data_IF_563898880564
#
_entry.id   IF_563898880564
#
_cell.length_a   1.000
_cell.length_b   1.000
_cell.length_c   1.000
_cell.angle_alpha   90.00
_cell.angle_beta   90.00
_cell.angle_gamma   90.00
#
_symmetry.space_group_name_H-M   'P 1'
#
loop_
_entity.id
_entity.type
_entity.pdbx_description
1 polymer ?
#
# COMPACT_ATOMS: atom_id res chain seq x y z
N UNK A 1 -6.88 -14.63 -25.63
CA UNK A 1 -7.27 -13.17 -26.06
C UNK A 1 -8.32 -12.57 -25.18
N UNK A 2 -8.62 -13.25 -23.77
CA UNK A 2 -8.75 -12.36 -22.44
C UNK A 2 -7.78 -11.72 -21.75
N UNK A 3 -6.90 -11.98 -21.89
CA UNK A 3 -5.54 -11.18 -20.76
C UNK A 3 -5.41 -9.42 -21.08
N UNK A 4 -5.10 -9.35 -22.57
CA UNK A 4 -5.22 -8.26 -22.98
C UNK A 4 -6.51 -6.65 -22.87
N UNK A 5 -7.23 -7.35 -23.36
CA UNK A 5 -7.99 -5.98 -22.63
C UNK A 5 -8.41 -5.92 -21.31
N UNK A 6 -8.18 -6.74 -19.95
CA UNK A 6 -8.14 -6.66 -18.57
C UNK A 6 -6.87 -6.30 -18.71
N UNK A 7 -5.90 -6.11 -18.74
CA UNK A 7 -4.67 -5.50 -18.47
C UNK A 7 -4.48 -4.04 -18.68
N UNK A 8 -5.37 -4.15 -19.70
CA UNK A 8 -5.63 -2.18 -20.48
C UNK A 8 -6.57 -1.58 -19.69
N UNK A 9 -7.58 -2.65 -19.13
CA UNK A 9 -8.43 -1.60 -18.43
C UNK A 9 -7.94 -1.01 -16.80
N UNK A 10 -7.29 -2.10 -16.38
CA UNK A 10 -6.35 -2.24 -14.98
C UNK A 10 -5.58 -0.98 -15.15
N UNK A 11 -4.72 -1.02 -16.20
CA UNK A 11 -3.67 0.46 -15.92
C UNK A 11 -4.06 1.63 -16.39
N UNK A 12 -5.96 1.72 -16.95
CA UNK A 12 -6.53 2.95 -17.57
C UNK A 12 -6.84 3.81 -16.18
N UNK A 13 -7.28 2.46 -15.16
CA UNK A 13 -8.10 2.91 -13.81
C UNK A 13 -6.92 3.98 -12.63
N UNK A 14 -5.76 3.89 -12.65
CA UNK A 14 -4.95 3.96 -11.48
C UNK A 14 -4.65 5.64 -12.21
N UNK A 15 -4.51 5.78 -13.46
CA UNK A 15 -3.93 7.06 -14.35
C UNK A 15 -4.89 7.83 -14.10
N UNK A 16 -6.12 7.50 -13.96
CA UNK A 16 -7.35 8.34 -13.49
C UNK A 16 -7.37 8.88 -11.55
N UNK A 17 -6.17 8.05 -10.93
CA UNK A 17 -6.40 8.70 -9.62
C UNK A 17 -6.18 10.08 -9.12
N UNK A 18 -7.62 10.53 -8.55
CA UNK A 18 -7.41 11.60 -7.77
C UNK A 18 -7.21 11.86 -6.41
N UNK A 19 -6.70 12.62 -5.68
CA UNK A 19 -6.80 12.87 -4.33
C UNK A 19 -8.19 13.39 -4.06
N UNK A 20 -8.95 13.04 -3.18
CA UNK A 20 -10.48 12.89 -2.57
C UNK A 20 -10.29 14.00 -1.57
N UNK A 21 -9.65 13.64 -0.03
CA UNK A 21 -9.69 14.02 0.78
C UNK A 21 -8.40 13.49 1.88
N UNK A 22 -8.37 14.30 2.88
CA UNK A 22 -7.55 13.65 4.34
C UNK A 22 -8.68 13.71 5.47
N UNK A 23 -8.34 12.74 6.43
CA UNK A 23 -9.35 12.17 7.53
C UNK A 23 -8.75 12.17 8.62
N UNK A 24 -8.50 12.54 9.71
CA UNK A 24 -7.94 12.30 10.68
C UNK A 24 -8.56 11.09 12.10
N UNK A 25 -10.20 11.25 11.43
CA UNK A 25 -11.00 9.67 12.43
C UNK A 25 -11.88 9.17 11.33
N UNK A 26 -12.72 8.04 11.53
CA UNK A 26 -13.08 7.51 10.57
C UNK A 26 -14.61 8.48 10.34
N UNK A 27 -14.62 8.77 11.00
CA UNK A 27 -16.12 10.24 10.56
C UNK A 27 -15.55 10.80 9.36
N UNK A 28 -14.23 10.94 9.20
CA UNK A 28 -13.74 12.16 7.67
C UNK A 28 -13.78 11.37 6.43
N UNK A 29 -13.71 10.19 6.83
CA UNK A 29 -13.67 9.53 5.43
C UNK A 29 -15.18 9.49 4.58
N UNK A 30 -15.08 8.70 3.67
CA UNK A 30 -15.92 8.59 2.46
C UNK A 30 -17.25 8.17 3.03
N UNK A 31 -18.18 8.03 2.79
CA UNK A 31 -19.05 6.48 3.12
C UNK A 31 -18.42 5.00 3.08
N UNK A 32 -18.66 4.24 3.82
CA UNK A 32 -18.56 3.19 3.90
C UNK A 32 -18.62 1.89 2.89
N UNK A 33 -18.66 2.31 1.78
CA UNK A 33 -19.19 1.56 1.10
C UNK A 33 -18.08 1.40 -0.01
N UNK A 34 -18.34 0.37 -1.25
CA UNK A 34 -17.26 0.20 -2.68
C UNK A 34 -15.90 -0.26 -2.16
N UNK A 35 -15.02 0.08 -2.48
CA UNK A 35 -13.69 -0.97 -2.36
C UNK A 35 -12.33 -0.08 -2.36
N UNK A 36 -12.19 -0.15 -1.21
CA UNK A 36 -11.08 0.45 -1.20
C UNK A 36 -9.06 -0.47 -0.83
N UNK A 37 -8.12 -0.27 -0.77
CA UNK A 37 -7.18 -0.88 -0.97
C UNK A 37 -5.92 0.25 -0.18
N UNK A 38 -5.61 -0.06 0.75
CA UNK A 38 -4.83 0.57 1.10
C UNK A 38 -3.04 0.08 1.44
N UNK A 39 -2.61 1.40 1.57
CA UNK A 39 -1.20 1.63 1.29
C UNK A 39 -0.47 1.70 2.59
N UNK A 40 0.36 1.18 2.72
CA UNK A 40 1.17 1.56 4.35
C UNK A 40 2.35 1.04 3.67
N UNK A 41 3.32 1.51 4.74
CA UNK A 41 5.04 1.29 5.21
C UNK A 41 5.81 2.37 6.01
N UNK A 42 6.79 1.60 6.39
CA UNK A 42 7.92 2.60 6.83
C UNK A 42 8.61 4.01 6.58
N UNK A 43 8.37 4.85 7.10
CA UNK A 43 9.04 5.98 6.56
C UNK A 43 10.39 5.24 5.59
N UNK A 44 9.98 6.70 4.96
CA UNK A 44 11.35 6.11 3.81
C UNK A 44 11.47 4.57 2.70
N UNK A 45 10.36 4.04 3.27
CA UNK A 45 9.90 2.91 2.35
C UNK A 45 9.66 3.12 0.32
N UNK A 46 9.36 4.52 0.26
CA UNK A 46 9.12 4.76 -0.96
C UNK A 46 7.68 4.93 -1.29
N UNK A 47 6.91 4.89 -0.22
CA UNK A 47 5.28 4.66 -0.29
C UNK A 47 4.60 6.00 -1.45
N UNK A 48 4.90 6.71 -1.07
CA UNK A 48 4.59 8.30 -2.07
C UNK A 48 5.40 8.04 -3.89
N UNK A 49 6.60 7.71 -3.68
CA UNK A 49 6.44 7.46 -4.45
C UNK A 49 6.26 6.18 -5.79
N UNK A 50 6.14 4.94 -4.53
CA UNK A 50 4.79 4.08 -5.48
C UNK A 50 3.46 4.45 -5.87
N UNK A 51 2.55 5.54 -5.57
CA UNK A 51 1.21 5.87 -5.18
C UNK A 51 1.46 6.72 -6.32
N UNK A 52 2.36 7.93 -6.90
CA UNK A 52 2.94 8.52 -7.76
C UNK A 52 3.29 7.90 -8.82
N UNK A 53 3.96 6.53 -9.06
CA UNK A 53 4.30 5.47 -9.94
C UNK A 53 3.06 4.77 -10.60
N UNK A 54 2.26 4.27 -9.56
CA UNK A 54 1.03 3.91 -9.95
C UNK A 54 0.04 4.82 -10.73
N UNK A 55 0.27 6.14 -10.34
CA UNK A 55 -1.07 6.63 -10.82
C UNK A 55 -0.47 7.91 -12.08
N UNK A 56 0.84 7.46 -12.31
CA UNK A 56 1.28 8.15 -13.87
C UNK A 56 1.69 9.45 -13.71
N UNK A 57 1.61 9.83 -12.06
CA UNK A 57 1.22 11.17 -11.80
C UNK A 57 2.46 12.07 -10.54
N UNK A 58 3.81 12.39 -10.67
CA UNK A 58 4.34 12.52 -9.67
C UNK A 58 4.22 13.60 -8.93
N UNK A 59 3.00 14.16 -9.23
CA UNK A 59 2.16 15.03 -7.88
C UNK A 59 1.26 15.29 -7.10
N UNK A 60 0.94 13.41 -7.10
CA UNK A 60 -0.46 13.15 -6.90
C UNK A 60 0.00 12.85 -5.00
N UNK A 61 0.68 11.99 -4.71
CA UNK A 61 1.09 11.90 -3.21
C UNK A 61 2.41 12.38 -3.02
N UNK A 62 2.57 13.55 -2.12
CA UNK A 62 3.39 14.60 -1.57
C UNK A 62 4.33 13.79 -1.04
N UNK A 63 5.51 13.79 -1.63
CA UNK A 63 6.69 12.91 -0.86
C UNK A 63 7.20 14.16 -0.12
N UNK A 64 6.87 14.00 1.54
CA UNK A 64 7.94 14.69 2.69
C UNK A 64 8.94 14.02 3.13
N UNK A 65 9.84 15.38 2.62
CA UNK A 65 11.16 14.84 3.66
C UNK A 65 11.10 15.22 4.93
N UNK A 66 10.24 15.54 5.67
CA UNK A 66 10.01 15.63 7.13
C UNK A 66 9.11 14.60 7.83
N UNK A 67 9.91 13.61 8.61
CA UNK A 67 8.87 13.23 9.50
C UNK A 67 7.54 13.55 10.01
N UNK A 68 6.91 13.11 10.34
CA UNK A 68 6.34 13.29 10.98
C UNK A 68 4.71 14.35 10.77
N UNK A 69 5.04 15.01 9.90
CA UNK A 69 3.89 15.77 8.95
C UNK A 69 2.36 14.93 8.94
N UNK A 70 2.51 13.88 8.48
CA UNK A 70 0.70 13.55 8.07
C UNK A 70 0.43 12.31 9.21
N UNK A 71 -0.44 12.94 9.58
CA UNK A 71 -1.35 11.62 10.89
C UNK A 71 -2.75 11.64 9.99
N UNK A 72 -2.58 11.97 9.02
CA UNK A 72 -4.51 11.50 8.39
C UNK A 72 -4.03 10.67 7.20
N UNK A 73 -5.10 9.65 7.34
CA UNK A 73 -5.40 8.69 5.91
C UNK A 73 -6.04 10.04 4.72
N UNK A 74 -4.77 9.25 3.76
CA UNK A 74 -5.10 10.33 2.85
C UNK A 74 -6.61 9.75 1.74
N UNK A 75 -7.25 9.78 1.05
CA UNK A 75 -8.10 8.97 0.20
C UNK A 75 -7.90 9.39 -1.41
N UNK A 76 -7.75 8.74 -2.18
CA UNK A 76 -7.62 8.97 -3.85
C UNK A 76 -8.70 7.88 -4.31
N UNK A 77 -9.43 8.69 -5.13
CA UNK A 77 -10.72 7.59 -5.96
C UNK A 77 -9.80 7.70 -7.36
N UNK A 78 -10.27 6.43 -7.80
CA UNK A 78 -9.75 5.46 -9.04
C UNK A 78 -10.90 5.59 -9.82
N UNK A 79 -12.63 6.51 -9.63
CA UNK A 79 -13.83 6.39 -10.42
C UNK A 79 -13.93 7.65 -10.55
N UNK A 80 -15.05 7.60 -11.29
CA UNK A 80 -15.75 9.25 -11.17
C UNK A 80 -16.60 9.30 -10.21
N UNK A 81 -17.45 7.61 -9.80
CA UNK A 81 -18.37 7.24 -8.88
C UNK A 81 -17.65 7.58 -7.69
N UNK A 82 -15.91 7.09 -7.31
CA UNK A 82 -15.53 7.75 -5.98
C UNK A 82 -15.94 6.60 -5.42
N UNK A 83 -16.07 5.03 -5.51
CA UNK A 83 -16.68 3.56 -5.30
C UNK A 83 -15.02 2.94 -5.18
N UNK A 84 -14.24 3.02 -6.07
CA UNK A 84 -12.69 2.62 -5.81
C UNK A 84 -11.93 3.37 -5.70
N UNK A 85 -11.39 3.34 -4.73
CA UNK A 85 -10.38 4.18 -3.70
C UNK A 85 -8.89 3.35 -3.44
N UNK A 86 -8.28 4.26 -3.19
CA UNK A 86 -6.37 3.91 -2.77
C UNK A 86 -6.92 4.84 -1.42
N UNK A 87 -6.51 4.46 -0.08
CA UNK A 87 -6.21 4.83 0.77
C UNK A 87 -4.62 4.94 1.67
N UNK A 88 -4.09 6.20 1.12
CA UNK A 88 -2.64 6.37 1.67
C UNK A 88 -2.60 6.43 3.30
N UNK A 89 -2.22 5.39 3.85
CA UNK A 89 -2.04 5.01 5.52
C UNK A 89 -0.54 6.02 5.92
N UNK A 90 -0.88 7.04 6.69
CA UNK A 90 0.32 7.67 7.39
C UNK A 90 1.31 6.51 7.51
N UNK A 91 2.81 6.79 7.26
CA UNK A 91 4.00 5.70 7.31
C UNK A 91 4.21 5.84 8.70
N UNK A 92 4.64 4.63 8.86
CA UNK A 92 4.89 4.18 10.56
C UNK A 92 6.76 3.80 10.64
N UNK A 93 7.01 3.58 12.13
CA UNK A 93 8.30 3.36 12.64
C UNK A 93 9.12 5.49 12.54
N UNK A 94 8.33 6.12 12.87
CA UNK A 94 8.70 7.43 13.25
C UNK A 94 9.39 7.37 14.82
N UNK A 95 10.90 7.59 15.17
CA UNK A 95 11.49 7.71 16.34
C UNK A 95 11.06 9.10 16.66
N UNK A 96 10.56 9.88 15.95
CA UNK A 96 10.73 11.45 16.39
C UNK A 96 9.57 12.16 16.72
N UNK A 97 8.33 11.26 16.83
CA UNK A 97 6.76 12.07 17.16
C UNK A 97 6.80 11.78 18.60
N UNK A 98 6.16 12.20 19.35
CA UNK A 98 6.14 12.09 20.59
C UNK A 98 5.05 10.97 21.18
N UNK A 99 5.12 10.21 22.31
CA UNK A 99 4.38 8.70 22.61
C UNK A 99 3.36 9.02 22.27
N UNK A 100 2.46 10.47 23.05
CA UNK A 100 1.22 10.36 22.72
C UNK A 100 0.16 10.69 20.98
N UNK A 101 1.38 11.09 20.72
CA UNK A 101 0.93 11.16 19.04
C UNK A 101 0.66 9.93 18.60
N UNK A 102 2.01 8.90 18.48
CA UNK A 102 2.34 7.94 18.18
C UNK A 102 1.09 6.80 18.68
N UNK A 103 0.03 6.79 20.06
CA UNK A 103 -0.62 6.19 20.27
C UNK A 103 -2.04 6.91 20.04
N UNK A 104 -2.16 8.33 19.75
CA UNK A 104 -3.56 8.28 18.90
C UNK A 104 -3.40 8.11 17.62
N UNK A 105 -2.75 7.95 17.06
CA UNK A 105 -2.02 7.62 15.66
C UNK A 105 -2.19 6.37 15.30
N UNK A 106 -2.03 5.37 16.44
CA UNK A 106 -2.10 3.81 16.53
C UNK A 106 -3.19 3.77 16.45
N UNK A 107 -4.05 4.12 17.30
CA UNK A 107 -6.17 3.73 17.15
C UNK A 107 -6.34 4.27 16.15
N UNK A 108 -6.45 5.29 15.10
CA UNK A 108 -7.00 5.40 14.57
C UNK A 108 -6.62 4.39 13.36
N UNK A 109 -5.19 4.38 12.92
CA UNK A 109 -5.04 3.37 11.92
C UNK A 109 -5.71 1.87 12.45
N UNK A 110 -5.70 1.93 13.63
CA UNK A 110 -6.15 0.19 13.96
C UNK A 110 -7.67 0.24 14.04
N UNK A 111 -8.25 1.27 13.87
CA UNK A 111 -9.82 1.54 13.64
C UNK A 111 -10.04 1.48 12.60
N UNK A 112 -9.35 2.07 11.83
CA UNK A 112 -9.59 2.20 9.90
C UNK A 112 -9.17 0.86 9.73
N UNK A 113 -8.34 -0.20 10.26
CA UNK A 113 -7.87 -1.48 9.95
C UNK A 113 -9.20 -1.98 9.65
N UNK A 114 -9.62 -2.25 11.47
CA UNK A 114 -10.57 -3.35 11.81
C UNK A 114 -11.71 -3.13 11.69
N UNK A 115 -12.17 -1.77 11.15
CA UNK A 115 -13.95 -1.15 10.93
C UNK A 115 -14.24 -1.11 9.37
N UNK A 116 -13.17 -0.75 8.96
CA UNK A 116 -13.38 0.00 7.74
C UNK A 116 -13.91 -1.56 6.62
N UNK A 117 -15.11 -1.94 6.49
CA UNK A 117 -15.86 -2.25 5.93
C UNK A 117 -15.39 -2.57 4.19
N UNK A 118 -15.35 -1.10 3.65
CA UNK A 118 -14.66 -1.19 2.12
C UNK A 118 -13.29 -1.89 1.65
N UNK A 119 -12.59 -1.94 2.65
CA UNK A 119 -11.06 -2.10 2.78
C UNK A 119 -10.95 -3.78 2.06
N UNK A 120 -10.47 -3.78 0.82
CA UNK A 120 -10.15 -5.50 0.74
C UNK A 120 -8.54 -6.01 1.02
N UNK A 121 -8.24 -4.98 0.48
CA UNK A 121 -6.92 -5.53 1.08
C UNK A 121 -5.97 -4.13 1.43
N UNK A 122 -4.62 -5.15 2.28
CA UNK A 122 -3.46 -4.23 2.27
C UNK A 122 -2.26 -4.23 1.36
N UNK A 123 -1.89 -3.24 0.99
CA UNK A 123 -0.45 -3.37 0.48
C UNK A 123 0.51 -2.82 1.18
N UNK A 124 1.67 -3.64 1.93
CA UNK A 124 3.18 -3.10 2.30
C UNK A 124 3.99 -2.61 1.76
N UNK A 125 4.66 -1.52 1.81
CA UNK A 125 5.64 -1.64 0.98
C UNK A 125 6.88 -1.42 1.87
N UNK A 126 8.09 -2.16 1.68
CA UNK A 126 9.45 -2.52 2.37
C UNK A 126 10.50 -1.83 1.41
N UNK A 127 11.32 -1.29 2.00
CA UNK A 127 12.86 -1.51 1.29
C UNK A 127 13.22 -2.89 0.70
N UNK A 128 13.89 -3.47 -0.17
CA UNK A 128 13.89 -4.59 -0.51
C UNK A 128 15.21 -4.94 0.67
N UNK A 129 16.06 -3.99 0.42
CA UNK A 129 17.32 -4.13 1.46
C UNK A 129 17.27 -4.59 2.96
N UNK A 130 16.54 -4.15 3.43
CA UNK A 130 15.92 -4.53 4.91
C UNK A 130 14.25 -4.91 5.19
N UNK A 131 14.08 -5.77 4.71
CA UNK A 131 12.47 -6.33 5.09
C UNK A 131 12.29 -7.20 6.23
N UNK A 132 11.01 -6.78 6.65
CA UNK A 132 10.56 -7.60 7.72
C UNK A 132 10.80 -6.91 9.41
N UNK A 133 10.74 -5.68 9.23
CA UNK A 133 11.24 -5.08 10.25
C UNK A 133 9.93 -5.37 11.70
N UNK A 134 10.02 -5.38 12.73
CA UNK A 134 9.23 -5.35 13.91
C UNK A 134 7.70 -4.53 13.82
N UNK A 135 8.16 -3.54 12.79
CA UNK A 135 6.33 -2.54 12.71
C UNK A 135 5.95 -3.44 11.38
N UNK A 136 6.80 -4.18 10.49
CA UNK A 136 5.87 -4.84 9.57
C UNK A 136 5.53 -5.86 9.60
N UNK A 137 6.13 -6.59 10.57
CA UNK A 137 5.36 -7.72 11.42
C UNK A 137 3.70 -7.97 11.67
N UNK A 138 4.23 -6.61 12.47
CA UNK A 138 2.74 -6.24 13.07
C UNK A 138 1.53 -6.22 12.17
N UNK A 139 1.59 -5.50 11.64
CA UNK A 139 0.89 -5.70 10.32
C UNK A 139 0.39 -6.57 9.17
N UNK A 140 1.48 -7.87 9.39
CA UNK A 140 1.32 -8.55 8.41
C UNK A 140 0.70 -9.78 9.75
N UNK A 141 0.91 -9.55 10.97
CA UNK A 141 0.48 -10.54 11.73
C UNK A 141 -1.33 -9.38 11.86
N UNK A 142 -1.93 -9.17 12.36
CA UNK A 142 -3.26 -8.68 11.92
C UNK A 142 -3.58 -8.78 10.16
N UNK A 143 -2.90 -8.91 9.45
CA UNK A 143 -3.31 -9.52 7.97
C UNK A 143 -4.40 -10.93 8.37
N UNK A 144 -2.91 -11.78 8.82
CA UNK A 144 -3.14 -13.12 9.19
C UNK A 144 -4.55 -13.27 10.19
N UNK A 145 -4.46 -12.03 11.11
CA UNK A 145 -5.66 -12.46 11.97
C UNK A 145 -7.06 -12.18 11.02
N UNK A 146 -7.11 -11.23 10.82
CA UNK A 146 -8.11 -10.77 9.84
C UNK A 146 -8.82 -11.13 8.35
N UNK A 147 -7.70 -12.44 8.17
CA UNK A 147 -7.64 -12.91 6.52
C UNK A 147 -7.90 -11.81 5.66
N UNK A 148 -7.02 -10.71 5.94
CA UNK A 148 -7.29 -9.34 4.87
C UNK A 148 -5.84 -9.87 4.17
N UNK A 149 -6.38 -9.64 2.82
CA UNK A 149 -5.88 -9.74 1.35
C UNK A 149 -4.27 -9.13 1.84
N UNK A 150 -3.10 -9.55 1.34
CA UNK A 150 -1.88 -8.89 1.88
C UNK A 150 -0.99 -9.04 0.08
N UNK A 151 -0.21 -7.90 -0.09
CA UNK A 151 0.55 -7.07 -0.88
C UNK A 151 1.97 -6.96 -0.27
N UNK A 152 3.08 -7.59 0.02
CA UNK A 152 4.28 -7.06 -0.01
C UNK A 152 4.82 -6.76 -1.10
N UNK A 153 4.99 -5.07 -0.98
CA UNK A 153 5.82 -4.19 -2.08
C UNK A 153 7.85 -4.51 -1.87
N UNK A 154 8.27 -5.26 -2.69
CA UNK A 154 9.48 -4.78 -2.12
C UNK A 154 10.14 -4.12 -2.84
N UNK A 155 10.31 -2.82 -2.72
CA UNK A 155 10.46 -1.42 -3.13
C UNK A 155 12.05 -1.42 -3.39
N UNK A 156 12.66 -0.28 -3.99
CA UNK A 156 13.60 -0.09 -4.28
C UNK A 156 14.88 -1.44 -5.00
N UNK A 157 13.94 -2.16 -5.50
CA UNK A 157 14.97 -3.12 -5.85
C UNK A 157 16.00 -2.69 -7.35
N UNK A 158 15.79 -1.66 -7.92
CA UNK A 158 17.29 -1.27 -8.42
C UNK A 158 18.50 -0.80 -7.68
N UNK A 159 18.34 -1.21 -6.33
CA UNK A 159 19.59 -1.36 -5.61
C UNK A 159 20.23 -2.36 -5.33
N UNK A 160 19.97 -3.16 -5.49
CA UNK A 160 20.21 -4.75 -5.50
C UNK A 160 20.52 -5.60 -7.31
N UNK A 161 21.28 -6.69 -7.46
CA UNK A 161 21.52 -7.22 -8.10
C UNK A 161 20.28 -7.80 -8.17
N UNK A 162 20.17 -8.50 -9.74
CA UNK A 162 19.10 -9.11 -10.21
C UNK A 162 19.04 -10.64 -9.17
N UNK A 163 19.91 -11.48 -9.36
CA UNK A 163 19.89 -12.77 -8.58
C UNK A 163 19.59 -12.08 -7.05
N UNK A 164 19.91 -11.37 -6.38
CA UNK A 164 19.77 -10.85 -4.92
C UNK A 164 18.00 -10.56 -4.86
N UNK A 165 17.48 -9.87 -6.07
CA UNK A 165 16.12 -9.25 -6.00
C UNK A 165 15.46 -10.56 -6.13
N UNK A 166 15.79 -11.32 -6.92
CA UNK A 166 14.98 -12.73 -6.89
C UNK A 166 14.70 -13.61 -5.64
N UNK A 167 16.16 -13.55 -4.90
CA UNK A 167 16.45 -14.43 -3.30
C UNK A 167 15.33 -13.61 -2.79
N UNK A 168 15.32 -12.42 -2.75
CA UNK A 168 14.90 -11.39 -1.67
C UNK A 168 13.03 -11.69 -1.82
N UNK A 169 12.66 -11.71 -2.74
CA UNK A 169 11.13 -11.99 -3.07
C UNK A 169 10.77 -13.42 -3.15
N UNK A 170 11.60 -14.44 -3.27
CA UNK A 170 12.07 -16.31 -2.65
C UNK A 170 11.58 -15.95 -1.73
N UNK A 171 12.22 -15.48 -0.45
CA UNK A 171 12.35 -15.33 0.89
C UNK A 171 10.86 -14.62 1.48
N UNK A 172 10.52 -13.64 0.49
CA UNK A 172 9.64 -13.08 1.28
C UNK A 172 7.91 -13.99 0.89
N UNK A 173 8.27 -14.66 0.01
CA UNK A 173 7.11 -15.16 -0.26
C UNK A 173 6.78 -16.93 0.37
N UNK A 174 8.14 -17.23 0.84
CA UNK A 174 8.42 -18.19 1.75
C UNK A 174 7.52 -18.13 3.01
N UNK A 175 7.64 -17.17 3.46
CA UNK A 175 7.19 -16.52 4.91
C UNK A 175 5.90 -16.32 5.07
N UNK A 176 5.54 -15.71 3.81
CA UNK A 176 4.07 -15.14 3.67
C UNK A 176 3.82 -17.06 3.92
N UNK A 177 3.88 -17.76 3.03
CA UNK A 177 3.45 -19.25 2.77
C UNK A 177 3.40 -19.96 4.50
N UNK A 178 4.79 -19.81 5.09
CA UNK A 178 4.71 -20.14 6.24
C UNK A 178 3.43 -19.65 7.26
N UNK A 179 3.28 -18.41 7.57
CA UNK A 179 2.12 -18.13 8.20
C UNK A 179 0.91 -17.92 7.68
N UNK A 180 0.54 -18.79 6.31
CA UNK A 180 -0.30 -18.86 5.85
C UNK A 180 -1.05 -18.13 5.95
N UNK A 181 -0.72 -16.62 5.21
CA UNK A 181 -1.52 -15.41 4.48
C UNK A 181 -1.86 -15.71 3.26
N UNK A 182 -3.13 -15.01 2.82
CA UNK A 182 -3.51 -14.87 1.51
C UNK A 182 -3.15 -13.63 1.04
N UNK A 183 -2.12 -14.13 0.17
CA UNK A 183 -1.34 -12.96 -0.37
C UNK A 183 0.05 -12.91 -0.86
N UNK A 184 0.75 -12.25 -1.52
CA UNK A 184 2.29 -13.10 -1.93
C UNK A 184 3.21 -11.62 -1.98
N UNK A 185 4.51 -11.66 -1.96
CA UNK A 185 5.51 -10.46 -2.28
C UNK A 185 6.28 -10.46 -3.76
N UNK A 186 5.94 -9.33 -4.10
CA UNK A 186 6.85 -8.69 -5.65
C UNK A 186 7.73 -7.88 -5.91
N UNK A 187 8.91 -8.01 -6.78
CA UNK A 187 9.72 -7.17 -6.58
C UNK A 187 9.19 -5.62 -7.39
N UNK A 188 9.27 -4.56 -6.87
CA UNK A 188 9.26 -3.19 -7.33
C UNK A 188 10.40 -1.85 -7.04
N UNK A 189 10.33 -1.20 -7.97
CA UNK A 189 11.42 0.13 -8.18
C UNK A 189 10.68 1.17 -8.94
N UNK A 190 9.85 2.45 -8.17
CA UNK A 190 9.32 3.35 -8.38
C UNK A 190 10.46 4.39 -9.08
N UNK A 191 11.42 4.13 -9.16
CA UNK A 191 12.54 4.73 -9.71
C UNK A 191 12.35 4.46 -11.23
N UNK A 192 12.15 2.90 -11.70
CA UNK A 192 12.81 2.55 -12.86
C UNK A 192 11.40 1.79 -13.30
N UNK A 193 10.39 2.08 -12.72
CA UNK A 193 9.15 1.28 -13.12
C UNK A 193 8.86 0.14 -13.42
N UNK A 194 10.04 -0.44 -12.08
CA UNK A 194 10.46 -2.04 -12.13
C UNK A 194 9.02 -3.16 -11.84
N UNK A 195 8.26 -3.69 -12.39
CA UNK A 195 7.03 -4.22 -11.84
C UNK A 195 5.83 -3.72 -11.74
N UNK A 196 5.67 -2.29 -12.37
CA UNK A 196 4.73 -1.62 -12.16
C UNK A 196 3.10 -2.61 -12.70
N UNK A 197 3.43 -2.98 -13.79
CA UNK A 197 2.36 -3.75 -15.01
C UNK A 197 1.89 -5.07 -13.53
N UNK A 198 2.86 -5.81 -13.31
CA UNK A 198 2.26 -6.58 -12.36
C UNK A 198 1.48 -6.34 -10.73
N UNK A 199 1.76 -5.24 -10.60
CA UNK A 199 1.51 -4.33 -9.54
C UNK A 199 -0.29 -3.79 -9.71
N UNK A 200 -0.12 -3.36 -11.57
CA UNK A 200 -1.54 -2.83 -11.88
C UNK A 200 -2.89 -3.80 -12.00
N UNK A 201 -2.12 -5.15 -12.78
CA UNK A 201 -2.60 -6.13 -12.66
C UNK A 201 -3.04 -6.79 -11.27
N UNK A 202 -2.08 -6.91 -10.14
CA UNK A 202 -2.75 -7.52 -8.92
C UNK A 202 -3.54 -6.51 -8.39
N UNK A 203 -3.15 -5.61 -8.41
CA UNK A 203 -4.71 -5.10 -7.70
C UNK A 203 -5.59 -4.39 -8.32
N UNK A 204 -5.84 -4.60 -10.05
CA UNK A 204 -6.83 -4.50 -10.92
C UNK A 204 -7.61 -5.63 -10.84
N UNK A 205 -7.37 -6.54 -9.47
CA UNK A 205 -8.48 -8.10 -9.67
C UNK A 205 -8.89 -7.89 -8.32
N UNK A 206 -8.63 -7.11 -7.40
CA UNK A 206 -8.53 -6.64 -6.17
C UNK A 206 -9.67 -5.60 -5.93
N UNK A 207 -9.54 -5.03 -6.98
CA UNK A 207 -10.78 -3.37 -7.43
C UNK A 207 -12.15 -4.32 -8.42
N UNK A 208 -12.20 -5.47 -8.72
CA UNK A 208 -12.91 -5.99 -9.68
C UNK A 208 -13.89 -7.32 -8.68
N UNK A 209 -12.88 -7.83 -7.64
CA UNK A 209 -13.49 -9.33 -6.82
C UNK A 209 -14.38 -8.76 -6.08
#
# INVERSE_FOLDING_TARGET
MFNLNRAMNSQNIFSNTRFLLSGFSLKDLPEDQGIEIAFCGRSNSGKSSVLNALARNKKLAKTSKTPGRTQAINIFSLDYQKMRRIADLPGYGFAKVSKKTQKEWAGFITDYLNFRKSLRGLVIIMDIRHPFKESDLTLIDWCHKTNTALLILLNKSDKLSKSRVKEEVKKANSTIKEMNLIGEAIAFSSKKNIGLEGLTDLLGDWLEA
#
